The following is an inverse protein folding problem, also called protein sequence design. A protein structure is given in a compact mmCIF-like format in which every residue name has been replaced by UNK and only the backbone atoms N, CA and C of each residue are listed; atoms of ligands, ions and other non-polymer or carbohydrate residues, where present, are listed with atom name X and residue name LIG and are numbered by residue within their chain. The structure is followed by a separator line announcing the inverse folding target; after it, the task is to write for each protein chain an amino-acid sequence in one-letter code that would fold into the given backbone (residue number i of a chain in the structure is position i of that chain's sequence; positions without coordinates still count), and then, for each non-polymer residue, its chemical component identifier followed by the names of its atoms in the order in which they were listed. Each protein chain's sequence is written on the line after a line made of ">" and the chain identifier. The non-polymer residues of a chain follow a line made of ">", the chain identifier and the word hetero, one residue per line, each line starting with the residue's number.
data_IF_752697572968
#
_entry.id   IF_752697572968
#
_cell.length_a   1.000
_cell.length_b   1.000
_cell.length_c   1.000
_cell.angle_alpha   90.00
_cell.angle_beta   90.00
_cell.angle_gamma   90.00
#
_symmetry.space_group_name_H-M   'P 1'
#
loop_
_entity.id
_entity.type
_entity.pdbx_description
1 polymer ?
#
# COMPACT_ATOMS: atom_id res chain seq x y z
N UNK A 1 3.22 -20.05 10.05
CA UNK A 1 2.85 -18.60 10.00
C UNK A 1 2.78 -17.49 8.63
N UNK A 2 2.01 -17.23 8.22
CA UNK A 2 2.03 -16.30 6.97
C UNK A 2 3.75 -15.40 6.93
N UNK A 3 4.11 -15.93 6.20
CA UNK A 3 5.49 -15.46 5.72
C UNK A 3 5.35 -14.15 5.90
N UNK A 4 6.21 -13.16 6.36
CA UNK A 4 6.21 -11.70 6.55
C UNK A 4 6.27 -11.33 4.38
N UNK A 5 5.68 -10.76 4.14
CA UNK A 5 5.67 -10.35 2.66
C UNK A 5 5.89 -9.07 2.40
N UNK A 6 7.13 -8.89 0.84
CA UNK A 6 6.65 -8.01 0.39
C UNK A 6 5.91 -6.99 -0.42
N UNK A 7 5.31 -5.86 -0.09
CA UNK A 7 4.17 -4.87 -0.48
C UNK A 7 5.45 -4.34 -1.77
N UNK A 8 4.97 -4.55 -2.88
CA UNK A 8 5.06 -3.42 -3.95
C UNK A 8 3.97 -2.47 -4.01
N UNK A 9 3.94 -1.23 -3.87
CA UNK A 9 3.03 -0.15 -4.22
C UNK A 9 3.45 0.67 -5.61
N UNK A 10 2.05 0.62 -6.50
CA UNK A 10 2.07 1.37 -7.80
C UNK A 10 1.57 2.48 -6.80
N UNK A 11 1.72 3.63 -6.76
CA UNK A 11 1.14 5.04 -6.55
C UNK A 11 1.16 6.45 -7.18
N UNK A 12 0.42 6.91 -7.40
CA UNK A 12 0.41 8.34 -8.01
C UNK A 12 0.03 8.86 -6.66
N UNK A 13 0.63 10.51 -6.60
CA UNK A 13 0.54 11.28 -5.70
C UNK A 13 2.06 11.91 -5.51
N UNK A 14 1.97 12.80 -3.88
CA UNK A 14 3.02 13.65 -3.79
C UNK A 14 3.80 12.71 -3.36
N UNK A 15 5.21 13.29 -3.80
CA UNK A 15 6.45 12.71 -2.91
C UNK A 15 7.23 14.02 -2.02
N UNK A 16 6.95 13.38 -0.27
CA UNK A 16 7.10 14.74 0.40
C UNK A 16 9.00 13.95 1.41
N UNK A 17 9.23 15.04 1.84
CA UNK A 17 10.64 14.68 3.03
C UNK A 17 9.78 14.05 4.43
N UNK A 18 10.37 13.41 4.99
CA UNK A 18 9.39 12.70 6.45
C UNK A 18 9.43 14.02 7.57
N UNK A 19 10.36 15.35 7.55
CA UNK A 19 10.66 16.20 8.56
C UNK A 19 9.33 17.16 7.78
N UNK A 20 9.17 17.74 6.88
CA UNK A 20 7.78 18.23 6.51
C UNK A 20 6.54 17.53 6.79
N UNK A 21 6.17 16.16 6.30
CA UNK A 21 5.25 15.80 6.60
C UNK A 21 5.19 15.25 8.46
N UNK A 22 6.06 14.89 9.00
CA UNK A 22 5.95 15.07 10.41
C UNK A 22 5.52 16.36 11.29
N UNK A 23 6.08 17.45 10.78
CA UNK A 23 5.60 18.96 11.15
C UNK A 23 4.35 19.19 10.30
N UNK A 24 3.59 18.70 9.42
CA UNK A 24 2.22 18.43 9.31
C UNK A 24 1.33 17.90 9.82
N UNK A 25 1.56 16.45 10.43
CA UNK A 25 1.24 15.76 11.19
C UNK A 25 1.17 16.37 12.47
N UNK A 26 1.78 16.63 13.13
CA UNK A 26 2.27 17.19 14.65
C UNK A 26 1.44 18.75 14.64
N UNK A 27 1.39 19.67 13.79
CA UNK A 27 0.53 20.81 13.84
C UNK A 27 -0.94 20.87 13.46
N UNK A 28 -1.24 19.15 12.99
CA UNK A 28 -2.82 18.54 12.92
C UNK A 28 -3.26 18.08 14.36
N UNK A 29 -1.93 18.09 15.35
CA UNK A 29 -2.57 17.04 16.86
C UNK A 29 -2.26 15.05 16.09
N UNK A 30 -1.59 15.03 14.95
CA UNK A 30 -1.40 13.85 15.04
C UNK A 30 0.24 13.64 15.31
N UNK A 31 0.54 12.50 15.75
CA UNK A 31 1.84 11.55 15.90
C UNK A 31 2.89 11.94 14.56
N UNK A 32 3.67 11.96 14.81
CA UNK A 32 4.86 12.32 13.88
C UNK A 32 5.36 10.59 13.18
N UNK A 33 5.43 10.90 12.68
CA UNK A 33 5.77 9.24 11.36
C UNK A 33 7.52 8.90 12.17
N UNK A 34 8.26 9.39 12.46
CA UNK A 34 9.74 9.45 12.79
C UNK A 34 10.02 8.71 11.42
N UNK A 35 9.53 8.80 10.05
CA UNK A 35 9.94 7.66 9.17
C UNK A 35 9.16 5.95 9.44
N UNK A 36 8.91 5.73 10.72
CA UNK A 36 7.95 3.80 10.42
C UNK A 36 7.10 4.38 9.61
N UNK A 37 6.98 2.81 9.20
CA UNK A 37 6.11 2.75 8.00
C UNK A 37 5.10 2.18 8.69
N UNK A 38 3.50 3.29 8.78
CA UNK A 38 2.37 2.83 8.62
C UNK A 38 1.72 1.36 8.52
N UNK A 39 0.90 0.83 9.28
CA UNK A 39 0.16 -0.68 9.71
C UNK A 39 -0.96 -0.34 8.81
N UNK A 40 -0.71 -0.94 7.30
CA UNK A 40 -1.44 -1.16 6.54
C UNK A 40 -2.82 -1.85 6.40
N UNK A 41 -3.07 -3.05 7.84
CA UNK A 41 -4.01 -3.83 7.50
C UNK A 41 -5.24 -4.59 8.24
N UNK A 42 -5.80 -3.05 8.10
CA UNK A 42 -7.10 -3.22 7.21
C UNK A 42 -8.29 -1.35 8.07
N UNK A 43 -7.63 -0.77 8.83
CA UNK A 43 -8.33 0.38 8.71
C UNK A 43 -7.41 1.51 8.21
N UNK A 44 -7.61 2.79 7.63
CA UNK A 44 -6.69 3.90 7.12
C UNK A 44 -6.11 4.02 9.10
N UNK A 45 -4.76 4.22 8.96
CA UNK A 45 -3.67 4.52 10.12
C UNK A 45 -4.33 6.09 10.08
N UNK A 46 -4.03 6.39 11.79
CA UNK A 46 -4.79 8.24 11.86
C UNK A 46 -3.63 9.16 10.54
N UNK A 47 -2.76 9.20 10.50
CA UNK A 47 -2.16 9.44 9.32
C UNK A 47 -2.96 10.12 7.94
N UNK A 48 -3.27 8.80 7.75
CA UNK A 48 -4.21 8.36 6.76
C UNK A 48 -5.72 8.92 6.51
N UNK A 49 -6.19 8.73 7.81
CA UNK A 49 -7.56 9.24 8.36
C UNK A 49 -7.42 10.92 8.32
N UNK A 50 -6.39 11.56 8.84
CA UNK A 50 -6.37 13.25 8.74
C UNK A 50 -5.96 13.52 7.25
N UNK A 51 -5.38 12.81 6.21
CA UNK A 51 -5.11 13.22 4.62
C UNK A 51 -6.28 13.16 4.25
N UNK A 52 -6.89 11.91 4.44
CA UNK A 52 -8.57 11.62 3.63
C UNK A 52 -9.49 12.86 4.20
N UNK A 53 -9.38 13.29 5.48
CA UNK A 53 -9.91 14.46 6.04
C UNK A 53 -10.16 15.70 5.82
N UNK A 54 -9.05 16.26 5.16
CA UNK A 54 -8.04 17.15 4.30
C UNK A 54 -8.44 17.44 2.86
N UNK A 55 -8.57 16.74 2.11
CA UNK A 55 -8.85 16.07 0.81
C UNK A 55 -10.29 16.33 0.79
N UNK A 56 -11.17 16.27 1.80
CA UNK A 56 -12.63 16.13 1.67
C UNK A 56 -13.28 14.62 2.47
N UNK A 57 -14.15 14.92 3.20
CA UNK A 57 -14.76 13.69 4.06
C UNK A 57 -15.62 12.44 2.84
N UNK A 58 -15.59 12.43 2.10
CA UNK A 58 -15.73 11.71 0.73
C UNK A 58 -14.50 10.60 0.22
N UNK A 59 -13.19 11.13 0.80
CA UNK A 59 -12.31 10.40 0.07
C UNK A 59 -12.04 9.41 1.20
N UNK A 60 -11.69 8.04 0.67
CA UNK A 60 -11.35 6.75 0.88
C UNK A 60 -10.00 6.00 0.29
N UNK A 61 -9.30 7.05 -0.53
CA UNK A 61 -8.20 6.37 -1.20
C UNK A 61 -6.99 7.07 -0.84
N UNK A 62 -6.96 8.12 -0.17
CA UNK A 62 -6.03 9.18 -0.04
C UNK A 62 -5.25 8.21 1.21
N UNK A 63 -3.86 7.92 1.03
CA UNK A 63 -2.97 7.52 2.13
C UNK A 63 -1.59 7.33 1.89
N UNK A 64 -0.55 7.32 2.96
CA UNK A 64 0.92 7.52 3.20
C UNK A 64 1.50 5.87 2.91
N UNK A 65 2.50 6.21 2.31
CA UNK A 65 3.18 5.18 1.95
C UNK A 65 5.16 5.42 2.32
N UNK A 66 5.12 4.70 3.48
CA UNK A 66 7.06 4.90 3.53
C UNK A 66 7.64 3.49 3.06
N UNK A 67 8.20 3.88 2.32
CA UNK A 67 9.43 2.63 2.30
C UNK A 67 10.04 2.50 3.01
N UNK A 68 10.14 0.84 3.05
CA UNK A 68 11.31 0.11 4.09
C UNK A 68 11.36 -0.59 3.93
N UNK A 69 12.79 -1.09 4.38
CA UNK A 69 13.85 -2.35 3.65
C UNK A 69 14.83 -2.96 5.47
N UNK A 70 14.92 -3.85 5.73
CA UNK A 70 15.47 -4.45 6.81
C UNK A 70 16.72 -4.23 7.11
N UNK A 71 17.52 -4.06 5.84
CA UNK A 71 18.84 -3.59 5.88
C UNK A 71 19.41 -2.45 5.85
N UNK A 72 18.52 -1.55 6.00
CA UNK A 72 18.80 0.00 6.04
C UNK A 72 18.01 0.96 7.12
N UNK A 73 18.53 1.98 7.08
CA UNK A 73 17.94 3.38 7.94
C UNK A 73 16.61 3.36 7.65
N UNK A 74 15.74 4.45 8.23
CA UNK A 74 14.58 5.04 7.57
C UNK A 74 14.52 5.89 6.34
N UNK A 75 13.52 5.77 5.73
CA UNK A 75 13.61 6.92 4.21
C UNK A 75 13.68 8.20 4.26
N UNK A 76 14.28 8.44 3.97
CA UNK A 76 14.09 10.07 3.57
C UNK A 76 13.04 10.83 3.16
N UNK A 77 11.96 10.15 2.34
CA UNK A 77 11.11 10.66 1.69
C UNK A 77 9.72 9.65 2.36
N UNK A 78 8.56 9.87 2.56
CA UNK A 78 7.23 9.45 2.47
C UNK A 78 6.70 9.94 1.17
N UNK A 79 5.42 8.72 0.97
CA UNK A 79 4.59 9.36 -0.64
C UNK A 79 3.14 9.57 0.11
N UNK A 80 2.17 10.51 -0.22
CA UNK A 80 0.73 10.73 0.18
C UNK A 80 0.39 10.33 -1.26
N UNK A 81 -0.24 9.14 -1.32
CA UNK A 81 -1.32 8.90 -2.35
C UNK A 81 -2.30 8.91 -2.84
N UNK A 82 -2.93 9.52 -3.77
CA UNK A 82 -4.58 9.52 -4.12
C UNK A 82 -4.94 8.57 -4.67
N UNK A 83 -4.40 7.84 -5.33
CA UNK A 83 -4.46 6.54 -6.40
C UNK A 83 -3.04 5.38 -5.95
N UNK A 84 -3.60 4.47 -5.44
CA UNK A 84 -2.23 3.61 -5.54
C UNK A 84 -3.16 1.76 -5.82
N UNK A 85 -2.23 1.14 -5.66
CA UNK A 85 -2.36 -0.35 -5.82
C UNK A 85 -1.53 -0.94 -5.56
N UNK A 86 -1.72 -2.09 -4.74
CA UNK A 86 -1.04 -2.96 -4.41
C UNK A 86 -0.56 -4.15 -5.75
N UNK A 87 1.05 -4.60 -5.09
CA UNK A 87 1.58 -6.02 -6.01
C UNK A 87 2.08 -6.84 -5.33
N UNK A 88 1.41 -7.84 -5.15
CA UNK A 88 1.83 -9.42 -4.45
C UNK A 88 3.07 -9.57 -4.79
N UNK A 89 2.90 -10.29 -6.18
CA UNK A 89 4.05 -10.90 -6.82
C UNK A 89 3.81 -10.83 -8.47
N UNK A 90 2.61 -10.22 -8.84
CA UNK A 90 2.61 -9.68 -10.44
C UNK A 90 1.65 -9.34 -10.70
N UNK A 91 1.23 -8.15 -11.25
CA UNK A 91 0.01 -7.92 -11.49
C UNK A 91 -0.07 -6.76 -12.94
N UNK A 92 -1.10 -7.07 -14.12
CA UNK A 92 -1.40 -6.56 -14.80
C UNK A 92 -1.65 -5.19 -15.00
N UNK A 93 -1.35 -4.03 -14.89
CA UNK A 93 -1.21 -2.88 -15.00
C UNK A 93 -2.58 -2.11 -16.01
N UNK A 94 -3.38 -2.03 -15.77
CA UNK A 94 -4.18 -1.11 -16.79
C UNK A 94 -3.86 0.09 -16.71
N UNK A 95 -3.43 0.65 -17.54
CA UNK A 95 -2.59 2.18 -17.27
C UNK A 95 -4.04 3.27 -17.04
N UNK A 96 -5.25 3.12 -17.46
CA UNK A 96 -6.47 4.05 -17.33
C UNK A 96 -7.19 3.42 -15.96
N UNK A 97 -7.06 2.61 -15.17
CA UNK A 97 -7.45 1.94 -13.89
C UNK A 97 -6.85 2.85 -12.95
N UNK A 98 -5.64 3.36 -13.02
CA UNK A 98 -4.93 4.28 -11.69
C UNK A 98 -5.99 5.65 -12.04
N UNK A 99 -6.55 5.94 -11.80
CA UNK A 99 -6.36 7.36 -11.65
C UNK A 99 -6.05 8.64 -11.82
N UNK A 100 -5.58 8.94 -13.17
CA UNK A 100 -4.40 10.06 -13.17
C UNK A 100 -4.66 11.64 -12.44
N UNK A 101 -6.14 11.86 -12.64
CA UNK A 101 -6.59 13.28 -11.92
C UNK A 101 -6.53 12.64 -10.53
N UNK A 102 -6.60 14.14 -9.88
CA UNK A 102 -6.39 14.16 -8.02
C UNK A 102 -7.64 14.39 -7.83
N UNK A 103 -8.16 13.91 -6.73
CA UNK A 103 -9.68 14.27 -5.94
C UNK A 103 -9.76 15.78 -5.76
N UNK A 104 -10.92 16.08 -5.81
CA UNK A 104 -10.89 17.63 -5.21
C UNK A 104 -10.84 17.50 -4.09
N UNK A 105 -9.81 19.20 -3.69
CA UNK A 105 -8.79 19.28 -2.53
C UNK A 105 -7.49 18.69 -2.19
N UNK A 106 -7.52 17.79 -3.07
CA UNK A 106 -5.93 17.55 -3.40
C UNK A 106 -4.93 18.82 -3.76
N UNK A 107 -4.90 19.50 -4.21
CA UNK A 107 -4.09 20.43 -3.83
C UNK A 107 -4.33 21.70 -3.09
N UNK A 108 -5.31 21.93 -2.58
CA UNK A 108 -4.98 22.26 -1.10
C UNK A 108 -4.36 21.85 -0.19
N UNK A 109 -4.76 20.11 -0.20
CA UNK A 109 -3.73 19.16 0.87
C UNK A 109 -2.37 19.16 0.80
N UNK A 110 -2.02 19.06 -0.78
CA UNK A 110 -0.49 19.28 -1.04
C UNK A 110 0.25 20.74 -0.80
N UNK A 111 -0.62 22.01 -0.67
CA UNK A 111 -0.35 23.41 -0.89
C UNK A 111 -0.14 23.53 1.14
N UNK A 112 -1.02 22.70 1.62
CA UNK A 112 -1.11 22.90 3.08
C UNK A 112 0.50 22.02 3.73
N UNK A 113 0.78 21.08 3.00
CA UNK A 113 1.79 20.33 3.65
C UNK A 113 2.65 20.55 2.89
N UNK A 114 2.84 21.08 1.90
CA UNK A 114 4.49 21.89 1.65
C UNK A 114 4.76 23.08 2.60
N UNK A 115 3.77 23.84 3.03
CA UNK A 115 4.15 25.10 3.75
C UNK A 115 4.67 24.51 4.66
N UNK A 116 4.93 23.53 5.14
CA UNK A 116 5.69 23.04 6.51
C UNK A 116 7.41 22.87 5.78
N UNK A 117 7.75 23.12 4.38
CA UNK A 117 9.09 23.47 3.95
C UNK A 117 9.58 24.30 4.38
N UNK A 118 10.21 24.16 5.31
CA UNK A 118 11.29 25.68 5.99
C UNK A 118 12.65 25.42 6.13
N UNK A 119 13.17 26.67 4.89
CA UNK A 119 14.29 26.85 5.02
C UNK A 119 15.19 26.55 4.16
N UNK A 120 16.62 26.29 4.02
CA UNK A 120 17.51 25.98 3.04
C UNK A 120 18.07 24.46 3.17
N UNK A 121 17.61 23.95 4.50
CA UNK A 121 17.35 22.04 4.00
C UNK A 121 16.26 21.53 3.57
N UNK A 122 15.25 21.63 3.67
CA UNK A 122 14.16 21.03 2.12
C UNK A 122 14.43 21.98 1.29
N UNK A 123 15.03 22.63 0.80
CA UNK A 123 14.85 23.13 -0.61
C UNK A 123 16.37 22.29 -0.86
N UNK A 124 17.03 21.77 -0.66
CA UNK A 124 18.34 20.83 -1.04
C UNK A 124 17.82 19.26 -1.59
N UNK A 125 16.70 19.17 -1.33
CA UNK A 125 15.90 17.69 -1.53
C UNK A 125 14.95 18.27 -2.65
N UNK A 126 14.75 19.54 -3.53
CA UNK A 126 14.05 19.49 -4.86
C UNK A 126 14.41 18.66 -5.64
N UNK A 127 15.53 18.47 -5.90
CA UNK A 127 16.73 17.80 -7.11
C UNK A 127 16.20 16.37 -6.10
N UNK A 128 16.47 16.10 -5.21
CA UNK A 128 16.05 14.17 -5.31
C UNK A 128 14.32 14.33 -5.15
N UNK A 129 13.50 15.02 -5.44
CA UNK A 129 12.05 15.10 -5.70
C UNK A 129 11.10 15.63 -4.46
N UNK A 130 11.46 16.14 -3.63
CA UNK A 130 10.55 16.92 -2.04
C UNK A 130 9.96 17.66 -3.22
N UNK A 131 8.53 17.38 -2.88
CA UNK A 131 7.72 18.56 -3.53
C UNK A 131 6.91 17.87 -4.99
N UNK A 132 7.67 16.80 -5.13
CA UNK A 132 7.70 16.15 -6.72
C UNK A 132 6.34 15.31 -7.00
N UNK A 133 5.42 15.84 -7.65
CA UNK A 133 3.74 15.20 -8.14
C UNK A 133 4.29 14.16 -9.32
N UNK A 134 3.55 12.67 -9.39
CA UNK A 134 4.05 11.68 -10.03
C UNK A 134 3.66 10.41 -9.87
N UNK A 135 3.93 9.26 -10.68
CA UNK A 135 3.48 8.03 -10.61
C UNK A 135 5.04 7.42 -9.82
N UNK A 136 4.79 6.97 -9.05
CA UNK A 136 6.39 5.85 -8.19
C UNK A 136 5.66 4.83 -7.97
N UNK A 137 6.59 3.78 -7.65
CA UNK A 137 6.89 2.17 -7.34
C UNK A 137 7.31 2.44 -6.32
N UNK A 138 7.03 1.80 -4.74
CA UNK A 138 7.60 1.76 -3.98
C UNK A 138 7.63 0.72 -2.57
N UNK A 139 8.48 0.02 -2.79
CA UNK A 139 8.62 -1.38 -2.01
C UNK A 139 8.71 -0.70 -0.32
N UNK A 140 7.96 -2.35 -0.07
CA UNK A 140 8.20 -2.29 1.60
C UNK A 140 8.51 -3.79 2.09
N UNK A 141 9.46 -4.18 2.62
CA UNK A 141 9.27 -5.29 3.61
C UNK A 141 8.85 -5.31 4.46
N UNK A 142 8.47 -6.80 5.28
CA UNK A 142 7.99 -7.34 6.05
C UNK A 142 6.95 -6.95 6.69
N UNK A 143 5.54 -6.67 5.47
CA UNK A 143 4.35 -6.20 5.49
C UNK A 143 3.30 -7.53 6.15
N UNK A 144 2.37 -7.19 6.76
CA UNK A 144 1.28 -8.24 6.87
C UNK A 144 -0.19 -7.88 5.69
N UNK A 145 0.28 -7.32 4.51
CA UNK A 145 -1.11 -7.69 3.53
C UNK A 145 -1.11 -8.99 2.92
N UNK A 146 -1.96 -9.71 3.61
CA UNK A 146 -2.46 -10.60 2.70
C UNK A 146 -3.21 -10.24 1.54
N UNK A 147 -3.27 -10.73 0.48
CA UNK A 147 -3.86 -10.03 -0.74
C UNK A 147 -5.61 -10.36 -0.56
N UNK A 148 -6.60 -9.84 -1.01
CA UNK A 148 -7.94 -10.68 -1.20
C UNK A 148 -7.89 -11.90 -1.48
N UNK A 149 -7.39 -11.96 -2.93
CA UNK A 149 -7.27 -13.69 -2.96
C UNK A 149 -6.94 -14.52 -2.44
N UNK A 150 -5.40 -14.35 -1.86
CA UNK A 150 -4.90 -15.23 -0.87
C UNK A 150 -5.93 -15.58 0.77
N UNK A 151 -6.70 -14.14 1.22
CA UNK A 151 -7.43 -14.38 2.35
C UNK A 151 -8.64 -15.32 1.66
N UNK A 152 -9.14 -14.79 0.50
CA UNK A 152 -10.63 -15.89 0.22
C UNK A 152 -10.25 -17.17 0.06
N UNK A 153 -9.21 -17.92 -0.84
CA UNK A 153 -8.81 -19.00 -0.45
C UNK A 153 -8.43 -20.09 0.93
N UNK A 154 -7.81 -19.32 1.85
CA UNK A 154 -7.92 -19.68 3.11
C UNK A 154 -8.92 -19.63 4.18
N UNK A 155 -10.42 -18.78 3.62
CA UNK A 155 -11.42 -18.82 4.34
C UNK A 155 -11.54 -20.12 4.25
N UNK A 156 -11.84 -20.69 5.76
CA UNK A 156 -12.51 -21.80 6.44
C UNK A 156 -13.95 -21.63 6.01
N UNK A 157 -14.81 -22.62 5.71
CA UNK A 157 -14.55 -24.14 4.84
C UNK A 157 -13.94 -23.72 3.67
N UNK A 158 -12.84 -24.41 3.29
CA UNK A 158 -12.55 -24.27 1.89
C UNK A 158 -12.68 -25.28 0.89
N UNK A 159 -14.17 -24.71 -0.21
CA UNK A 159 -14.35 -25.80 -0.85
C UNK A 159 -13.54 -25.56 -2.31
N UNK A 160 -13.67 -27.43 -2.39
CA UNK A 160 -14.06 -27.36 -4.04
C UNK A 160 -14.60 -26.45 -5.21
N UNK A 161 -13.86 -26.28 -6.16
CA UNK A 161 -14.33 -25.65 -7.47
C UNK A 161 -15.10 -26.58 -8.17
N UNK A 162 -14.51 -27.52 -8.15
CA UNK A 162 -15.32 -28.66 -9.29
C UNK A 162 -16.35 -29.92 -8.37
N UNK A 163 -16.07 -29.65 -7.89
CA UNK A 163 -16.98 -30.86 -6.66
C UNK A 163 -17.49 -30.25 -5.23
N UNK A 164 -18.46 -31.45 -4.31
CA UNK A 164 -18.93 -30.36 -3.60
C UNK A 164 -18.41 -30.72 -2.27
N UNK A 165 -16.42 -31.73 -1.93
CA UNK A 165 -16.13 -31.36 -1.04
C UNK A 165 -15.66 -30.03 -0.69
N UNK A 166 -15.24 -30.35 0.85
CA UNK A 166 -14.66 -29.15 1.77
C UNK A 166 -13.45 -29.74 2.55
N UNK A 167 -13.01 -28.19 2.48
CA UNK A 167 -11.42 -29.27 3.75
C UNK A 167 -11.30 -27.99 4.63
N UNK A 168 -10.28 -27.76 5.52
CA UNK A 168 -9.78 -27.00 6.43
C UNK A 168 -8.11 -25.96 5.95
N UNK A 169 -7.83 -26.76 5.21
CA UNK A 169 -6.73 -26.11 4.82
C UNK A 169 -6.32 -26.25 2.64
N UNK A 170 -6.20 -24.97 2.27
CA UNK A 170 -5.86 -24.88 0.88
C UNK A 170 -5.05 -26.03 0.41
N UNK A 171 -4.14 -26.34 0.83
CA UNK A 171 -3.32 -27.04 0.63
C UNK A 171 -4.15 -28.73 0.60
N UNK A 172 -4.45 -28.95 1.49
CA UNK A 172 -5.71 -30.25 1.40
C UNK A 172 -6.49 -30.01 0.15
N UNK A 173 -7.58 -29.07 0.02
CA UNK A 173 -7.73 -29.00 -1.06
C UNK A 173 -7.14 -28.85 -2.25
N UNK A 174 -6.01 -28.18 -2.46
CA UNK A 174 -5.28 -28.53 -3.66
C UNK A 174 -4.88 -29.56 -3.94
N UNK A 175 -4.61 -30.70 -2.99
CA UNK A 175 -4.28 -32.17 -3.84
C UNK A 175 -5.44 -32.78 -4.04
N UNK A 176 -6.48 -32.41 -3.26
CA UNK A 176 -7.61 -33.51 -3.71
C UNK A 176 -7.90 -33.26 -5.01
N UNK A 177 -8.08 -31.50 -6.03
CA UNK A 177 -7.71 -31.41 -7.21
C UNK A 177 -7.08 -32.34 -8.08
N UNK A 178 -5.87 -32.44 -7.65
CA UNK A 178 -4.28 -32.88 -8.44
C UNK A 178 -5.09 -34.56 -8.62
N UNK A 179 -5.66 -35.14 -7.46
CA UNK A 179 -5.90 -36.61 -6.95
C UNK A 179 -7.09 -36.91 -8.36
N UNK A 180 -8.40 -35.64 -7.91
CA UNK A 180 -9.46 -36.61 -8.24
C UNK A 180 -9.77 -35.68 -9.37
N UNK A 181 -9.21 -34.64 -10.12
CA UNK A 181 -9.74 -33.96 -10.76
C UNK A 181 -8.44 -33.72 -11.78
N UNK A 182 -7.15 -34.59 -11.85
CA UNK A 182 -6.53 -34.05 -12.85
C UNK A 182 -5.99 -33.11 -13.13
N UNK A 183 -5.98 -31.83 -11.81
CA UNK A 183 -5.92 -30.77 -11.91
C UNK A 183 -3.74 -30.70 -12.29
N UNK A 184 -3.36 -30.09 -13.07
CA UNK A 184 -1.91 -29.54 -13.08
C UNK A 184 -1.00 -28.51 -12.04
N UNK A 185 -1.95 -27.58 -11.75
CA UNK A 185 -1.13 -26.58 -10.59
C UNK A 185 -0.71 -27.42 -9.22
N UNK A 186 0.48 -26.62 -9.12
CA UNK A 186 1.08 -26.79 -7.38
C UNK A 186 0.72 -26.90 -6.31
N UNK A 187 0.86 -27.57 -5.46
CA UNK A 187 0.44 -27.72 -4.28
C UNK A 187 -0.24 -25.94 -3.32
N UNK A 188 0.16 -25.49 -3.64
CA UNK A 188 0.27 -24.12 -3.91
C UNK A 188 0.36 -22.92 -4.61
N UNK A 189 -0.10 -22.70 -5.50
CA UNK A 189 0.05 -21.94 -7.05
C UNK A 189 0.29 -20.15 -6.25
N UNK A 190 0.74 -19.82 -6.46
CA UNK A 190 0.92 -18.13 -6.67
C UNK A 190 -0.12 -17.69 -6.97
N UNK A 191 -1.13 -16.97 -7.04
CA UNK A 191 -1.91 -15.68 -7.52
C UNK A 191 -1.15 -15.20 -8.96
N UNK A 192 -2.01 -15.47 -9.91
CA UNK A 192 -1.24 -14.95 -11.45
C UNK A 192 -1.56 -13.40 -11.77
N UNK A 193 -2.49 -12.72 -10.70
CA UNK A 193 -2.66 -11.21 -11.08
C UNK A 193 -2.96 -10.37 -9.74
N UNK A 194 -1.96 -10.58 -8.79
CA UNK A 194 -2.63 -9.95 -7.43
C UNK A 194 -0.34 -9.07 -6.99
#
# INVERSE_FOLDING_TARGET
>A
MPREGQVIAIIRGLKVRIPVLDRFFAANGVEETYGIVPVYHIDPDEHSQLLRSKVGGSDSRTRIFIPHKTTYNESNFAYVAYAWDLVHAQKEIVLDELPTDPPAGWASLTDEIMSFSTGEDDDQWKEAGHGKMGLFIVVSENRHILPPSVKKRNTRPVPCDLCTATFDVFRDRQRHRMDEHGCTEGPNPLPDNE
#
